data_IF_492216486833
#
_entry.id   IF_492216486833
#
_cell.length_a   1.000
_cell.length_b   1.000
_cell.length_c   1.000
_cell.angle_alpha   90.00
_cell.angle_beta   90.00
_cell.angle_gamma   90.00
#
_symmetry.space_group_name_H-M   'P 1'
#
loop_
_entity.id
_entity.type
_entity.pdbx_description
1 polymer ?
#
# COMPACT_ATOMS: atom_id res chain seq x y z
N UNK A 1 28.72 -25.29 -14.11
CA UNK A 1 26.91 -25.28 -14.49
C UNK A 1 26.10 -26.36 -13.28
N UNK A 2 25.74 -26.65 -12.21
CA UNK A 2 25.24 -27.10 -11.50
C UNK A 2 23.66 -26.93 -11.52
N UNK A 3 22.70 -27.93 -11.85
CA UNK A 3 21.72 -27.96 -12.08
C UNK A 3 20.45 -28.06 -10.54
N UNK A 4 20.65 -26.62 -10.07
CA UNK A 4 19.45 -26.97 -8.76
C UNK A 4 18.54 -27.75 -9.35
N UNK A 5 18.78 -29.07 -8.42
CA UNK A 5 17.24 -29.70 -8.20
C UNK A 5 15.99 -28.98 -7.72
N UNK A 6 15.25 -29.63 -8.42
CA UNK A 6 13.80 -28.65 -8.14
C UNK A 6 13.05 -29.63 -6.45
N UNK A 7 13.37 -29.63 -5.52
CA UNK A 7 13.13 -30.58 -4.38
C UNK A 7 13.36 -29.89 -2.95
N UNK A 8 13.26 -28.12 -3.14
CA UNK A 8 13.00 -27.92 -2.00
C UNK A 8 11.97 -28.43 -1.16
N UNK A 9 12.28 -29.18 -0.27
CA UNK A 9 10.71 -29.22 0.71
C UNK A 9 10.93 -27.36 1.09
N UNK A 10 9.26 -27.25 1.30
CA UNK A 10 8.76 -25.87 2.25
C UNK A 10 9.36 -26.14 3.59
N UNK A 11 10.04 -25.06 3.75
CA UNK A 11 10.20 -25.04 5.36
C UNK A 11 9.24 -24.75 5.91
N UNK A 12 8.13 -25.34 6.79
CA UNK A 12 7.13 -25.46 6.86
C UNK A 12 6.99 -25.35 8.96
N UNK A 13 8.11 -24.39 9.43
CA UNK A 13 8.39 -24.76 10.93
C UNK A 13 7.40 -23.42 11.45
N UNK A 14 6.45 -22.46 10.91
CA UNK A 14 5.58 -22.25 11.55
C UNK A 14 4.38 -22.33 11.85
N UNK A 15 3.18 -22.79 12.77
CA UNK A 15 2.31 -23.42 12.48
C UNK A 15 1.11 -22.22 11.60
N UNK A 16 0.70 -23.31 10.79
CA UNK A 16 -0.43 -22.13 9.98
C UNK A 16 -1.16 -21.42 11.34
N UNK A 17 -1.73 -20.27 10.93
CA UNK A 17 -2.56 -19.48 11.70
C UNK A 17 -4.16 -19.76 11.90
N UNK A 18 -4.53 -20.27 13.17
CA UNK A 18 -5.88 -20.76 13.36
C UNK A 18 -7.32 -19.79 12.47
N UNK A 19 -8.31 -20.24 11.50
CA UNK A 19 -8.86 -19.61 10.86
C UNK A 19 -9.83 -19.43 11.94
N UNK A 20 -10.44 -17.94 11.60
CA UNK A 20 -11.32 -17.26 12.87
C UNK A 20 -12.40 -17.78 12.15
N UNK A 21 -13.33 -18.59 13.00
CA UNK A 21 -14.80 -19.15 12.53
C UNK A 21 -15.95 -18.29 13.01
N UNK A 22 -15.83 -16.99 13.58
CA UNK A 22 -16.58 -16.34 14.12
C UNK A 22 -16.65 -15.16 13.12
N UNK A 23 -17.85 -14.34 13.08
CA UNK A 23 -17.99 -13.03 12.37
C UNK A 23 -17.00 -12.11 13.06
N UNK A 24 -16.38 -10.96 12.65
CA UNK A 24 -15.84 -9.67 13.23
C UNK A 24 -16.60 -8.98 13.34
N UNK A 25 -16.88 -8.23 14.62
CA UNK A 25 -17.59 -7.23 14.77
C UNK A 25 -16.44 -6.01 14.79
N UNK A 26 -15.86 -5.07 14.08
CA UNK A 26 -15.09 -3.96 14.37
C UNK A 26 -15.46 -3.15 13.82
N UNK A 27 -15.11 -1.62 13.84
CA UNK A 27 -15.33 -0.39 13.15
C UNK A 27 -14.26 -0.67 11.89
N UNK A 28 -13.43 -1.33 11.21
CA UNK A 28 -12.58 -1.74 9.95
C UNK A 28 -13.25 -2.70 9.15
N UNK A 29 -14.76 -3.42 10.22
CA UNK A 29 -15.38 -4.19 9.17
C UNK A 29 -16.63 -3.35 8.60
N UNK A 30 -16.77 -2.32 7.78
CA UNK A 30 -17.42 -1.76 7.27
C UNK A 30 -18.09 -2.00 5.75
N UNK A 31 -19.01 -1.19 5.33
CA UNK A 31 -19.14 -1.67 3.95
C UNK A 31 -19.91 -0.17 3.68
N UNK A 32 -19.97 -0.35 2.56
CA UNK A 32 -19.83 1.24 1.80
C UNK A 32 -21.34 2.35 2.39
N UNK A 33 -22.58 1.27 2.80
CA UNK A 33 -23.92 1.90 2.95
C UNK A 33 -23.03 2.52 4.45
N UNK A 34 -22.05 2.46 4.83
CA UNK A 34 -21.71 2.69 6.44
C UNK A 34 -21.67 4.76 6.47
N UNK A 35 -21.21 5.04 5.42
CA UNK A 35 -20.92 6.03 4.69
C UNK A 35 -21.65 6.64 4.23
N UNK A 36 -22.49 7.80 4.84
CA UNK A 36 -22.99 8.67 4.08
C UNK A 36 -22.71 9.62 2.82
N UNK A 37 -21.92 10.10 3.86
CA UNK A 37 -20.91 11.30 2.85
C UNK A 37 -19.85 11.29 2.77
N UNK A 38 -18.57 11.93 2.07
CA UNK A 38 -17.46 11.62 2.08
C UNK A 38 -16.82 12.10 3.35
N UNK A 39 -17.42 13.33 4.71
CA UNK A 39 -17.10 13.71 5.49
C UNK A 39 -16.65 12.73 6.80
N UNK A 40 -17.86 11.66 6.20
CA UNK A 40 -17.62 10.52 7.59
C UNK A 40 -16.11 9.53 7.65
N UNK A 41 -15.54 10.06 6.13
CA UNK A 41 -13.89 9.36 6.22
C UNK A 41 -12.93 10.15 6.10
N UNK A 42 -12.93 11.86 6.41
CA UNK A 42 -11.83 12.70 5.74
C UNK A 42 -11.90 13.54 7.04
N UNK A 43 -10.76 14.51 6.69
CA UNK A 43 -10.25 15.37 8.23
C UNK A 43 -9.85 16.16 7.20
N UNK A 44 -10.70 17.59 7.40
CA UNK A 44 -10.10 18.94 6.32
C UNK A 44 -9.09 19.74 7.37
N UNK A 45 -8.40 20.34 6.18
CA UNK A 45 -6.86 20.91 7.38
C UNK A 45 -7.80 22.32 7.18
N UNK A 46 -7.44 22.85 8.35
CA UNK A 46 -7.80 24.01 8.94
C UNK A 46 -6.72 25.45 8.40
N UNK A 47 -7.07 26.20 8.08
CA UNK A 47 -6.38 27.58 7.98
C UNK A 47 -4.95 28.05 8.75
N UNK A 48 -5.17 27.32 10.23
CA UNK A 48 -4.30 27.66 10.93
C UNK A 48 -2.75 26.52 10.78
N UNK A 49 -3.41 25.07 10.94
CA UNK A 49 -2.53 24.02 10.25
C UNK A 49 -1.82 24.53 8.91
N UNK A 50 -2.52 24.55 7.89
CA UNK A 50 -1.84 25.21 6.96
C UNK A 50 -1.12 25.87 6.88
N UNK A 51 -1.24 27.09 7.35
CA UNK A 51 -0.26 28.33 7.40
C UNK A 51 0.78 27.82 8.36
N UNK A 52 1.13 26.63 9.32
CA UNK A 52 1.69 26.46 10.06
C UNK A 52 2.54 25.76 9.64
N UNK A 53 1.94 24.65 8.66
CA UNK A 53 2.81 23.65 7.88
C UNK A 53 3.59 24.61 6.60
N UNK A 54 2.97 25.43 6.26
CA UNK A 54 3.92 26.29 5.52
C UNK A 54 5.49 27.25 5.82
N UNK A 55 5.15 27.50 7.47
CA UNK A 55 6.24 28.27 8.29
C UNK A 55 7.16 27.45 8.58
N UNK A 56 6.72 25.71 8.83
CA UNK A 56 7.49 24.87 8.91
C UNK A 56 8.40 24.56 7.72
N UNK A 57 8.07 24.63 6.82
CA UNK A 57 8.45 23.93 5.36
C UNK A 57 9.49 25.30 5.29
N UNK A 58 8.86 26.37 5.28
CA UNK A 58 10.37 27.65 5.33
C UNK A 58 11.50 27.67 6.17
N UNK A 59 11.15 27.09 7.19
CA UNK A 59 12.20 26.94 8.01
C UNK A 59 13.55 25.36 7.80
N UNK A 60 12.52 24.15 7.55
CA UNK A 60 13.41 23.19 7.17
C UNK A 60 14.16 24.15 5.81
N UNK A 61 13.51 24.77 4.79
CA UNK A 61 14.70 24.86 3.60
C UNK A 61 15.67 26.23 4.34
N UNK A 62 15.24 26.72 4.93
CA UNK A 62 16.27 27.71 5.77
C UNK A 62 17.74 27.06 6.54
N UNK A 63 16.96 25.80 6.69
CA UNK A 63 18.09 25.37 7.23
C UNK A 63 19.31 24.31 6.63
N UNK A 64 18.70 24.38 4.77
CA UNK A 64 19.17 23.20 4.05
C UNK A 64 19.32 22.30 4.31
N UNK A 65 17.67 21.69 4.92
CA UNK A 65 17.53 20.47 4.92
C UNK A 65 16.59 20.11 3.62
N UNK A 66 17.31 18.61 3.05
CA UNK A 66 16.61 18.27 1.91
C UNK A 66 15.64 17.35 2.46
N UNK A 67 14.39 16.56 1.54
CA UNK A 67 13.73 15.31 1.77
C UNK A 67 14.62 14.45 2.50
N UNK A 68 15.51 13.84 2.28
CA UNK A 68 16.23 12.60 2.28
C UNK A 68 17.08 12.94 3.62
N UNK A 69 16.82 14.23 4.39
CA UNK A 69 17.63 14.66 6.11
C UNK A 69 16.51 14.63 6.90
N UNK A 70 15.06 14.75 6.50
CA UNK A 70 13.99 15.09 6.91
C UNK A 70 13.82 14.06 8.17
N UNK A 71 13.67 13.77 9.71
CA UNK A 71 13.24 13.29 10.69
C UNK A 71 12.20 13.51 11.39
N UNK A 72 11.58 13.27 12.10
CA UNK A 72 10.34 13.81 13.01
C UNK A 72 10.32 15.07 13.40
N UNK A 73 11.74 15.32 14.22
CA UNK A 73 11.91 16.07 14.94
C UNK A 73 12.18 18.03 14.02
N UNK A 74 12.64 17.93 12.50
CA UNK A 74 12.03 18.35 11.85
C UNK A 74 10.77 19.54 11.49
N UNK A 75 9.68 18.19 11.47
CA UNK A 75 8.73 18.28 10.94
C UNK A 75 7.71 18.71 12.08
N UNK A 76 8.04 19.53 13.13
CA UNK A 76 7.10 19.62 14.17
C UNK A 76 6.04 21.03 13.83
N UNK A 77 4.98 20.70 14.15
CA UNK A 77 3.72 21.22 13.79
C UNK A 77 2.76 21.09 14.59
N UNK A 78 2.45 21.57 16.00
CA UNK A 78 1.49 21.10 17.12
C UNK A 78 0.17 21.53 16.85
N UNK A 79 -0.37 22.25 15.75
CA UNK A 79 -1.73 22.29 15.05
C UNK A 79 -2.16 21.37 14.16
N UNK A 80 -1.23 20.25 14.04
CA UNK A 80 -1.15 19.04 13.05
C UNK A 80 -1.56 18.08 14.49
N UNK A 81 -1.16 17.96 15.27
CA UNK A 81 -1.40 16.76 16.12
C UNK A 81 -2.92 16.09 16.43
N UNK A 82 -3.96 17.22 16.61
CA UNK A 82 -5.15 16.36 16.68
C UNK A 82 -5.26 15.41 14.84
N UNK A 83 -4.84 16.28 14.44
CA UNK A 83 -5.19 15.80 12.74
C UNK A 83 -4.33 14.09 12.80
N UNK A 84 -3.24 14.30 13.62
CA UNK A 84 -1.98 12.86 13.49
C UNK A 84 -2.86 11.96 14.51
N UNK A 85 -3.21 12.57 15.46
CA UNK A 85 -4.03 10.98 16.47
C UNK A 85 -5.39 10.73 15.94
N UNK A 86 -5.78 11.40 15.05
CA UNK A 86 -6.98 10.85 14.75
C UNK A 86 -6.90 10.05 13.38
N UNK A 87 -5.77 10.40 12.79
CA UNK A 87 -5.22 9.35 11.50
C UNK A 87 -4.69 8.38 12.55
N UNK A 88 -3.76 8.39 13.15
CA UNK A 88 -3.61 7.44 13.98
C UNK A 88 -4.98 6.42 14.66
N UNK A 89 -5.87 6.83 15.13
CA UNK A 89 -6.63 6.09 16.01
C UNK A 89 -7.80 5.52 15.03
N UNK A 90 -7.88 6.20 13.19
CA UNK A 90 -8.49 5.89 12.30
C UNK A 90 -8.40 4.20 11.86
N UNK A 91 -6.50 4.20 11.69
CA UNK A 91 -6.18 3.16 11.10
C UNK A 91 -5.80 2.02 11.89
N UNK A 92 -5.48 2.44 13.87
CA UNK A 92 -5.19 1.42 14.25
C UNK A 92 -6.38 0.46 14.64
N UNK A 93 -7.37 1.61 15.20
CA UNK A 93 -9.14 1.16 15.89
C UNK A 93 -9.51 1.61 15.23
N UNK A 94 -9.97 2.40 14.55
CA UNK A 94 -11.03 2.75 13.25
C UNK A 94 -11.62 1.97 12.45
N UNK A 95 -12.18 2.81 11.36
CA UNK A 95 -12.18 2.07 9.79
C UNK A 95 -10.91 1.47 9.06
N UNK A 96 -9.85 1.61 9.68
CA UNK A 96 -8.59 1.30 8.85
C UNK A 96 -7.85 2.38 7.87
N UNK A 97 -8.85 3.60 7.70
CA UNK A 97 -8.12 4.26 6.41
C UNK A 97 -8.79 5.75 6.92
N UNK A 98 -8.16 6.61 6.16
CA UNK A 98 -8.72 8.14 6.44
C UNK A 98 -8.25 8.95 5.34
N UNK A 99 -8.70 10.11 4.73
CA UNK A 99 -8.49 10.60 3.72
C UNK A 99 -8.26 12.50 4.79
N UNK A 100 -7.48 12.86 4.41
CA UNK A 100 -6.58 14.65 4.39
C UNK A 100 -6.75 15.29 3.41
N UNK A 101 -7.30 16.33 3.45
CA UNK A 101 -7.64 17.08 2.70
C UNK A 101 -7.34 18.47 2.53
N UNK A 102 -7.49 19.28 1.38
CA UNK A 102 -7.40 20.87 1.87
C UNK A 102 -5.81 21.19 1.86
N UNK A 103 -4.70 20.48 1.21
CA UNK A 103 -3.14 21.10 1.17
C UNK A 103 -3.28 22.14 -0.19
N UNK A 104 -2.80 23.25 -0.52
CA UNK A 104 -3.26 23.58 -1.23
C UNK A 104 -1.85 23.55 -1.90
N UNK A 105 -1.48 22.49 -2.86
CA UNK A 105 -0.75 21.73 -3.75
C UNK A 105 -0.16 22.88 -4.82
N UNK A 106 -0.95 24.17 -5.10
CA UNK A 106 -0.50 24.95 -6.24
C UNK A 106 0.77 26.19 -5.57
N UNK A 107 0.54 25.96 -4.24
CA UNK A 107 1.18 26.93 -3.42
C UNK A 107 2.87 26.17 -3.11
N UNK A 108 3.17 24.92 -3.57
CA UNK A 108 4.18 24.38 -3.15
C UNK A 108 4.98 23.73 -4.40
N UNK A 109 6.15 23.43 -4.12
CA UNK A 109 6.92 22.87 -5.19
C UNK A 109 6.49 21.19 -4.79
N UNK A 110 6.95 20.18 -6.13
CA UNK A 110 6.73 18.95 -6.08
C UNK A 110 7.38 18.44 -4.55
N UNK A 111 8.84 19.17 -4.28
CA UNK A 111 9.65 18.87 -3.11
C UNK A 111 9.19 18.92 -1.68
N UNK A 112 8.58 20.21 -1.80
CA UNK A 112 7.96 21.04 -0.40
C UNK A 112 6.64 19.73 -0.21
N UNK A 113 5.76 19.38 -1.17
CA UNK A 113 5.05 18.41 -0.97
C UNK A 113 5.41 17.28 -0.45
N UNK A 114 6.62 16.75 -0.90
CA UNK A 114 6.93 15.43 -0.71
C UNK A 114 7.50 15.41 0.89
N UNK A 115 8.22 17.17 0.62
CA UNK A 115 8.42 17.18 2.47
C UNK A 115 7.26 16.88 3.64
N UNK A 116 5.84 18.03 3.14
CA UNK A 116 4.57 18.20 4.11
C UNK A 116 4.63 16.53 4.12
N UNK A 117 4.60 15.95 3.07
CA UNK A 117 4.03 14.31 3.18
C UNK A 117 4.35 13.06 3.69
N UNK A 118 6.20 13.55 3.84
CA UNK A 118 7.07 12.93 4.42
C UNK A 118 7.00 13.33 5.78
N UNK A 119 7.33 14.19 6.10
CA UNK A 119 6.59 14.78 7.62
C UNK A 119 5.82 14.32 8.30
N UNK A 120 4.30 14.00 7.99
CA UNK A 120 3.43 13.58 8.54
C UNK A 120 3.79 12.20 8.52
N UNK A 121 4.32 11.80 7.57
CA UNK A 121 4.57 9.98 7.94
C UNK A 121 5.64 10.45 8.85
N UNK A 122 6.47 10.83 9.28
CA UNK A 122 7.32 10.20 10.51
C UNK A 122 6.57 10.51 11.35
N UNK A 123 5.56 11.01 11.69
CA UNK A 123 4.86 11.12 13.31
C UNK A 123 3.83 9.79 13.34
N UNK A 124 3.97 8.94 11.76
CA UNK A 124 2.76 7.95 12.03
C UNK A 124 3.47 6.67 12.29
N UNK A 125 4.33 7.01 11.78
CA UNK A 125 5.50 5.39 11.38
C UNK A 125 6.91 5.86 10.80
N UNK A 126 7.75 4.68 10.77
CA UNK A 126 9.09 4.59 9.91
C UNK A 126 8.99 4.31 8.43
N UNK A 127 9.63 5.43 7.53
CA UNK A 127 9.20 5.03 6.12
C UNK A 127 10.33 4.17 5.60
N UNK A 128 9.68 3.14 5.23
CA UNK A 128 10.44 2.00 4.56
C UNK A 128 10.75 2.35 3.41
N UNK A 129 11.83 1.66 2.53
CA UNK A 129 11.98 1.50 1.24
C UNK A 129 10.49 0.76 0.08
N UNK A 130 10.68 1.22 -0.84
CA UNK A 130 9.84 0.69 -1.32
C UNK A 130 10.10 0.04 -2.74
N UNK A 131 11.17 0.15 -3.03
CA UNK A 131 12.09 -0.55 -4.10
C UNK A 131 13.94 -1.39 -3.87
N UNK A 132 13.81 -2.21 -4.65
CA UNK A 132 15.56 -2.35 -4.77
C UNK A 132 16.47 -1.60 -4.41
N UNK A 133 16.32 0.26 -5.28
CA UNK A 133 16.79 0.69 -4.72
C UNK A 133 16.93 1.74 -3.85
N UNK A 134 16.19 1.47 -2.49
CA UNK A 134 16.29 2.35 -1.79
C UNK A 134 15.00 3.57 -1.50
N UNK A 135 14.26 3.60 -2.61
CA UNK A 135 13.28 4.50 -2.77
C UNK A 135 12.41 4.50 -0.93
N UNK A 136 12.45 5.54 -0.64
CA UNK A 136 11.57 5.59 0.24
C UNK A 136 10.00 6.37 0.27
N UNK A 137 10.65 7.37 -0.40
CA UNK A 137 9.25 8.47 -0.98
C UNK A 137 8.85 7.85 -2.69
N UNK A 138 8.05 7.20 -2.94
CA UNK A 138 7.87 6.44 -4.07
C UNK A 138 6.66 7.25 -4.96
N UNK A 139 6.94 7.55 -6.61
CA UNK A 139 6.15 8.21 -7.76
C UNK A 139 5.39 7.42 -7.92
N UNK A 140 4.10 7.94 -7.86
CA UNK A 140 3.22 6.95 -8.58
C UNK A 140 2.63 7.29 -9.88
N UNK A 141 2.74 7.46 -11.08
CA UNK A 141 2.83 7.48 -11.85
C UNK A 141 3.05 6.95 -13.49
N UNK A 142 2.58 7.09 -14.84
CA UNK A 142 2.87 6.22 -15.84
C UNK A 142 4.18 6.23 -16.49
N UNK A 143 5.03 5.29 -15.90
CA UNK A 143 6.45 5.30 -16.67
C UNK A 143 6.18 4.05 -17.93
N UNK A 144 5.13 3.60 -17.98
CA UNK A 144 4.91 2.79 -19.19
C UNK A 144 5.99 3.42 -20.57
N UNK A 145 5.77 4.62 -20.95
CA UNK A 145 7.02 5.04 -22.33
C UNK A 145 8.44 4.50 -22.07
N UNK A 146 9.02 4.92 -20.90
CA UNK A 146 10.27 5.11 -20.28
C UNK A 146 10.63 4.06 -19.67
N UNK A 147 9.68 2.91 -19.73
CA UNK A 147 9.97 1.10 -18.88
C UNK A 147 8.78 0.15 -18.98
N UNK A 148 8.88 -0.19 -20.97
CA UNK A 148 7.62 -1.05 -20.79
C UNK A 148 7.72 -2.27 -19.92
N UNK A 149 8.46 -2.63 -18.94
CA UNK A 149 8.24 -3.47 -17.94
C UNK A 149 8.16 -3.22 -16.41
N UNK A 150 7.22 -1.90 -16.78
CA UNK A 150 7.39 -0.95 -15.56
C UNK A 150 6.07 -1.61 -14.65
N UNK A 151 5.94 -2.21 -13.29
CA UNK A 151 5.68 -2.54 -12.51
C UNK A 151 3.86 -1.90 -12.62
N UNK A 152 2.82 -2.22 -11.83
CA UNK A 152 1.52 -2.31 -12.07
C UNK A 152 1.05 -0.77 -11.65
N UNK A 153 1.81 -0.50 -10.45
CA UNK A 153 1.80 0.81 -9.77
C UNK A 153 2.33 1.93 -10.94
N UNK A 154 3.41 1.73 -11.56
CA UNK A 154 3.75 2.69 -12.23
C UNK A 154 3.54 2.75 -14.23
N UNK A 155 2.37 2.28 -14.25
CA UNK A 155 1.82 2.22 -15.59
C UNK A 155 -0.16 2.58 -15.37
N UNK A 156 -0.22 3.16 -16.45
CA UNK A 156 -1.99 3.24 -16.72
C UNK A 156 -2.98 2.31 -16.89
N UNK A 157 -2.62 1.22 -16.11
CA UNK A 157 -3.34 -0.22 -16.41
C UNK A 157 -4.33 0.00 -14.75
N UNK A 158 -5.03 -1.26 -15.08
CA UNK A 158 -5.76 -1.60 -13.35
C UNK A 158 -5.11 -2.20 -12.66
N UNK A 159 -4.96 -1.63 -11.51
CA UNK A 159 -4.77 -2.43 -10.02
C UNK A 159 -5.69 -2.96 -9.50
N UNK A 160 -5.79 -4.01 -9.65
CA UNK A 160 -6.73 -5.42 -8.28
C UNK A 160 -6.64 -5.11 -7.18
N UNK A 161 -7.38 -5.09 -6.38
CA UNK A 161 -7.65 -5.62 -5.19
C UNK A 161 -5.84 -6.32 -4.58
N UNK A 162 -5.69 -5.11 -3.77
CA UNK A 162 -4.14 -5.82 -3.06
C UNK A 162 -3.71 -5.50 -1.81
N UNK A 163 -2.83 -6.00 -0.99
CA UNK A 163 -1.79 -4.90 -0.32
C UNK A 163 -0.64 -4.90 -0.30
N UNK A 164 0.15 -4.18 0.06
CA UNK A 164 1.81 -3.65 -0.02
C UNK A 164 2.43 -3.98 0.75
N UNK A 165 3.82 -4.05 0.84
CA UNK A 165 4.82 -4.44 1.27
C UNK A 165 5.02 -3.60 2.89
N UNK A 166 4.16 -3.53 3.62
CA UNK A 166 4.38 -2.41 5.05
C UNK A 166 3.01 -2.71 5.55
N UNK A 167 3.16 -1.94 6.96
CA UNK A 167 2.37 -1.93 7.56
C UNK A 167 1.47 -1.20 7.54
N UNK A 168 1.79 0.12 7.09
CA UNK A 168 0.65 1.69 6.65
C UNK A 168 0.80 2.05 5.27
N UNK A 169 0.05 2.45 4.41
CA UNK A 169 0.53 2.98 3.02
C UNK A 169 -0.27 4.59 3.19
N UNK A 170 0.64 5.02 2.92
CA UNK A 170 0.01 6.44 2.27
C UNK A 170 0.05 7.03 1.27
N UNK A 171 -0.71 7.53 0.23
CA UNK A 171 -1.11 8.45 -0.71
C UNK A 171 -1.16 9.90 -0.99
N UNK A 172 -0.18 10.77 -1.83
CA UNK A 172 -0.98 11.79 -1.58
C UNK A 172 -0.98 12.32 -3.16
N UNK A 173 -2.06 12.89 -3.65
CA UNK A 173 -2.39 13.44 -4.79
C UNK A 173 -1.67 14.80 -4.97
N UNK A 174 -0.64 14.87 -6.10
CA UNK A 174 -0.35 16.25 -6.51
C UNK A 174 -1.48 16.69 -7.70
N UNK A 175 -1.27 15.77 -8.78
CA UNK A 175 -2.54 15.57 -9.65
C UNK A 175 -3.01 14.25 -9.92
N UNK A 176 -4.27 14.60 -10.04
CA UNK A 176 -5.41 13.63 -11.07
C UNK A 176 -5.29 13.06 -12.27
N UNK A 177 -5.95 12.02 -13.14
CA UNK A 177 -5.42 12.01 -14.39
C UNK A 177 -6.93 12.61 -14.99
N UNK A 178 -6.43 12.98 -16.17
CA UNK A 178 -8.15 13.56 -17.23
C UNK A 178 -9.15 12.39 -17.01
N UNK A 179 -8.66 11.25 -17.07
CA UNK A 179 -9.80 10.22 -16.88
C UNK A 179 -9.29 9.02 -16.16
N UNK A 180 -10.50 8.36 -15.36
CA UNK A 180 -10.34 7.03 -14.26
C UNK A 180 -9.24 7.08 -13.05
N UNK A 181 -8.51 6.45 -13.07
CA UNK A 181 -7.31 6.38 -11.44
C UNK A 181 -8.44 6.61 -10.23
N UNK A 182 -9.44 6.27 -10.37
CA UNK A 182 -10.08 6.10 -9.20
C UNK A 182 -9.57 5.50 -8.44
N UNK A 183 -9.88 5.84 -6.78
CA UNK A 183 -9.27 4.84 -5.91
C UNK A 183 -10.04 3.92 -5.21
N UNK A 184 -9.85 2.98 -4.80
CA UNK A 184 -10.67 1.68 -4.73
C UNK A 184 -10.58 1.26 -3.02
N UNK A 185 -11.26 1.29 -2.16
CA UNK A 185 -10.63 0.60 -0.97
C UNK A 185 -11.94 -0.66 -0.41
N UNK A 186 -11.71 -1.74 -0.03
CA UNK A 186 -12.32 -2.73 0.54
C UNK A 186 -11.66 -3.04 1.85
N UNK A 187 -12.75 -3.76 2.95
CA UNK A 187 -12.40 -3.84 3.95
C UNK A 187 -12.11 -5.36 3.45
N UNK A 188 -10.89 -5.61 4.31
CA UNK A 188 -10.21 -7.31 4.24
C UNK A 188 -11.24 -7.64 5.14
N UNK A 189 -11.45 -6.98 6.02
CA UNK A 189 -12.59 -7.53 7.35
C UNK A 189 -13.90 -8.10 6.58
N UNK A 190 -14.72 -7.09 6.36
CA UNK A 190 -15.57 -7.38 5.96
C UNK A 190 -15.58 -8.64 4.60
N UNK A 191 -14.65 -8.57 4.24
CA UNK A 191 -14.15 -9.33 3.01
C UNK A 191 -14.52 -11.07 3.64
N UNK A 192 -13.46 -10.95 4.54
CA UNK A 192 -13.16 -12.35 5.66
C UNK A 192 -15.03 -12.63 6.29
N UNK A 193 -15.58 -11.82 6.89
CA UNK A 193 -17.12 -11.81 6.90
C UNK A 193 -17.64 -12.66 6.18
N UNK A 194 -17.96 -12.41 4.91
CA UNK A 194 -18.78 -12.33 3.76
C UNK A 194 -18.06 -14.25 3.24
N UNK A 195 -16.76 -14.07 3.31
CA UNK A 195 -16.10 -15.35 2.66
C UNK A 195 -16.66 -16.59 4.00
N UNK A 196 -16.34 -16.23 5.21
CA UNK A 196 -17.06 -17.21 6.05
C UNK A 196 -18.49 -17.44 5.67
N UNK A 197 -19.02 -16.40 5.86
CA UNK A 197 -20.67 -16.91 5.86
C UNK A 197 -21.03 -17.45 4.71
N UNK A 198 -20.52 -17.48 3.57
CA UNK A 198 -20.73 -17.90 2.03
C UNK A 198 -19.87 -19.22 2.15
N UNK A 199 -18.77 -18.71 1.66
CA UNK A 199 -17.62 -19.46 0.96
C UNK A 199 -16.65 -20.25 2.06
N UNK A 200 -16.95 -21.18 2.95
CA UNK A 200 -16.14 -21.15 4.47
C UNK A 200 -14.76 -22.24 4.08
N UNK A 201 -15.00 -23.14 3.24
CA UNK A 201 -13.92 -24.42 2.18
C UNK A 201 -13.30 -23.22 1.81
N UNK A 202 -13.33 -22.27 1.03
CA UNK A 202 -12.34 -20.99 0.28
C UNK A 202 -11.80 -20.43 1.04
N UNK A 203 -12.28 -20.19 2.18
CA UNK A 203 -11.83 -19.39 3.23
C UNK A 203 -10.62 -19.96 4.33
N UNK A 204 -11.12 -20.98 4.37
CA UNK A 204 -9.80 -21.87 5.21
C UNK A 204 -8.74 -22.21 3.89
N UNK A 205 -9.26 -22.09 3.04
CA UNK A 205 -7.78 -22.27 1.35
C UNK A 205 -6.90 -21.05 2.20
N UNK A 206 -7.70 -19.88 2.21
CA UNK A 206 -6.83 -18.67 2.06
C UNK A 206 -6.11 -18.64 3.64
N UNK A 207 -6.60 -19.25 4.82
CA UNK A 207 -5.84 -19.05 5.91
C UNK A 207 -4.32 -19.94 5.51
N UNK A 208 -4.57 -21.54 4.63
CA UNK A 208 -3.48 -22.15 4.67
C UNK A 208 -2.40 -21.31 3.85
N UNK A 209 -2.55 -20.41 2.95
CA UNK A 209 -1.73 -19.55 2.23
C UNK A 209 -1.54 -20.12 0.65
N UNK A 210 -0.46 -19.41 0.01
CA UNK A 210 0.34 -19.68 -1.22
C UNK A 210 1.76 -19.39 -1.14
N UNK A 211 2.63 -19.42 -1.79
CA UNK A 211 4.17 -19.73 -1.82
C UNK A 211 3.75 -18.08 -2.84
N UNK A 212 4.89 -17.01 -2.44
CA UNK A 212 4.77 -15.77 -3.31
C UNK A 212 6.00 -15.54 -3.60
N UNK A 213 5.88 -15.60 -5.08
CA UNK A 213 6.64 -14.95 -6.01
C UNK A 213 7.25 -13.86 -5.41
N UNK A 214 8.75 -13.30 -5.19
CA UNK A 214 9.81 -12.16 -4.89
C UNK A 214 9.91 -10.97 -5.80
N UNK A 215 9.61 -11.22 -6.75
CA UNK A 215 9.90 -10.80 -7.92
C UNK A 215 10.97 -9.71 -8.45
N UNK A 216 12.32 -10.50 -8.29
CA UNK A 216 13.39 -9.67 -8.52
C UNK A 216 13.94 -9.45 -7.46
N UNK A 217 13.33 -9.21 -6.11
CA UNK A 217 13.39 -8.65 -4.77
C UNK A 217 14.25 -9.27 -3.85
N UNK A 218 14.43 -10.59 -4.45
CA UNK A 218 15.43 -11.70 -3.59
C UNK A 218 16.88 -10.93 -3.47
N UNK A 219 17.77 -11.39 -2.33
CA UNK A 219 18.74 -11.76 -2.38
C UNK A 219 19.60 -12.28 -2.95
N UNK A 220 20.56 -11.93 -3.77
CA UNK A 220 21.58 -13.04 -4.60
C UNK A 220 21.93 -14.05 -3.73
N UNK A 221 21.65 -15.39 -4.39
CA UNK A 221 21.64 -16.18 -3.68
C UNK A 221 20.45 -16.98 -3.47
N UNK A 222 19.20 -16.49 -2.96
CA UNK A 222 17.91 -16.82 -2.17
C UNK A 222 16.55 -17.49 -3.42
N UNK A 223 15.77 -18.05 -3.32
CA UNK A 223 15.13 -18.65 -3.94
C UNK A 223 14.03 -17.42 -4.62
N UNK A 224 13.35 -16.90 -6.29
CA UNK A 224 12.45 -16.03 -6.48
C UNK A 224 10.91 -16.11 -5.76
N UNK A 225 11.01 -17.39 -5.02
CA UNK A 225 9.87 -17.40 -4.07
C UNK A 225 10.08 -17.41 -2.43
N UNK A 226 9.04 -17.30 -1.95
CA UNK A 226 8.81 -17.67 -0.20
C UNK A 226 9.47 -19.28 -0.23
N UNK A 227 10.47 -19.81 0.96
CA UNK A 227 10.43 -20.91 0.93
C UNK A 227 9.21 -21.49 1.62
N UNK A 228 8.10 -20.86 2.61
CA UNK A 228 6.96 -20.88 3.21
C UNK A 228 5.77 -20.41 2.65
N UNK A 229 4.56 -20.77 2.84
CA UNK A 229 3.47 -20.90 2.19
C UNK A 229 3.03 -18.83 3.11
N UNK A 230 2.70 -17.98 2.21
CA UNK A 230 2.30 -16.81 2.76
C UNK A 230 0.55 -17.04 3.49
N UNK A 231 -0.31 -16.75 4.31
CA UNK A 231 -1.53 -17.31 4.30
C UNK A 231 -2.15 -15.78 3.84
N UNK A 232 -3.27 -15.76 3.02
CA UNK A 232 -4.07 -14.44 2.81
C UNK A 232 -4.78 -13.64 3.64
N UNK A 233 -5.18 -14.65 4.87
CA UNK A 233 -5.32 -14.20 6.23
C UNK A 233 -4.74 -14.83 7.38
N UNK A 234 -4.40 -14.21 8.28
CA UNK A 234 -4.25 -14.51 9.72
C UNK A 234 -4.65 -14.14 10.67
N UNK A 235 -4.91 -15.14 12.22
CA UNK A 235 -5.48 -14.59 13.39
C UNK A 235 -4.63 -14.73 14.11
N UNK A 236 -4.09 -14.06 15.03
CA UNK A 236 -3.14 -13.25 15.25
C UNK A 236 -3.51 -13.18 16.75
N UNK A 237 -3.41 -13.26 17.94
CA UNK A 237 -3.98 -12.87 19.12
C UNK A 237 -5.28 -12.44 19.00
N UNK A 238 -5.96 -13.12 18.25
CA UNK A 238 -7.37 -12.73 17.96
C UNK A 238 -7.73 -11.41 16.71
N UNK A 239 -7.10 -11.19 16.58
CA UNK A 239 -6.55 -10.01 15.44
C UNK A 239 -6.48 -10.59 13.97
N UNK A 240 -7.65 -10.48 12.58
CA UNK A 240 -7.17 -11.35 11.66
C UNK A 240 -7.06 -10.16 11.05
N UNK A 241 -5.68 -10.12 9.74
CA UNK A 241 -4.64 -9.85 9.14
C UNK A 241 -4.94 -10.10 7.71
N UNK A 242 -4.75 -9.36 6.70
CA UNK A 242 -4.48 -9.81 5.07
C UNK A 242 -3.71 -9.67 5.02
N UNK A 243 -3.15 -10.33 3.70
CA UNK A 243 -2.06 -10.68 2.60
C UNK A 243 -2.47 -10.83 1.67
N UNK A 244 -2.55 -10.37 0.41
CA UNK A 244 -3.13 -10.30 -1.00
C UNK A 244 -2.28 -9.75 -2.16
N UNK A 245 -1.53 -10.64 -3.12
CA UNK A 245 -0.82 -9.74 -4.44
C UNK A 245 -1.32 -11.02 -5.20
N UNK A 246 -2.70 -11.55 -5.93
CA UNK A 246 -2.90 -11.95 -6.71
C UNK A 246 -1.43 -12.91 -7.81
N UNK A 247 -0.92 -11.67 -8.55
CA UNK A 247 0.35 -12.06 -9.42
C UNK A 247 1.67 -12.50 -8.44
N UNK A 248 1.66 -12.20 -7.15
CA UNK A 248 2.42 -12.71 -6.73
C UNK A 248 2.62 -14.49 -6.24
N UNK A 249 1.06 -14.62 -6.16
CA UNK A 249 0.77 -15.59 -5.65
C UNK A 249 0.99 -16.81 -6.83
N UNK A 250 0.09 -16.20 -8.13
CA UNK A 250 0.26 -17.20 -9.32
C UNK A 250 1.56 -17.74 -9.71
N UNK A 251 2.38 -16.75 -9.43
CA UNK A 251 3.66 -16.48 -10.13
C UNK A 251 4.70 -17.15 -8.89
N UNK A 252 4.68 -17.14 -7.56
CA UNK A 252 5.39 -18.10 -6.54
C UNK A 252 4.97 -19.63 -7.13
N UNK A 253 3.32 -20.08 -6.62
CA UNK A 253 3.20 -21.23 -7.13
C UNK A 253 3.91 -22.02 -8.00
N UNK A 254 4.20 -21.19 -9.81
CA UNK A 254 4.47 -21.57 -10.77
C UNK A 254 5.98 -21.47 -10.57
N UNK A 255 6.72 -20.49 -9.65
CA UNK A 255 8.27 -21.04 -9.79
C UNK A 255 8.65 -22.20 -8.53
N UNK A 256 7.92 -22.17 -7.66
CA UNK A 256 8.17 -23.48 -7.04
C UNK A 256 7.55 -24.93 -7.39
N UNK A 257 7.94 -24.93 -8.64
CA UNK A 257 7.05 -25.99 -9.34
C UNK A 257 5.43 -26.79 -9.44
N UNK A 258 4.89 -26.00 -8.58
CA UNK A 258 3.37 -26.62 -8.21
C UNK A 258 2.35 -25.30 -9.04
N UNK A 259 2.04 -25.33 -10.34
CA UNK A 259 1.03 -24.43 -11.01
C UNK A 259 -0.33 -25.11 -10.47
N UNK A 260 -0.91 -23.47 -10.01
CA UNK A 260 -2.03 -23.80 -9.29
C UNK A 260 -3.29 -24.69 -10.33
N UNK A 261 -3.90 -25.67 -9.55
CA UNK A 261 -5.36 -26.41 -10.55
C UNK A 261 -6.53 -25.54 -10.58
N UNK A 262 -7.62 -25.44 -11.08
CA UNK A 262 -8.56 -24.75 -11.60
C UNK A 262 -9.46 -24.35 -9.96
N UNK A 263 -9.49 -25.55 -8.95
CA UNK A 263 -9.78 -25.36 -7.66
C UNK A 263 -9.14 -24.36 -6.71
N UNK A 264 -8.17 -24.11 -6.92
CA UNK A 264 -7.25 -23.21 -6.36
C UNK A 264 -7.42 -21.78 -6.99
N UNK A 265 -7.18 -21.76 -8.41
CA UNK A 265 -7.72 -20.39 -9.06
C UNK A 265 -8.72 -20.17 -8.73
N UNK A 266 -10.10 -20.86 -8.89
CA UNK A 266 -11.20 -20.73 -8.44
C UNK A 266 -11.56 -19.76 -6.73
N UNK A 267 -11.16 -20.37 -5.92
CA UNK A 267 -10.56 -19.68 -4.63
C UNK A 267 -10.35 -18.42 -5.06
N UNK A 268 -9.39 -18.01 -5.37
CA UNK A 268 -8.88 -16.48 -6.08
C UNK A 268 -9.87 -16.19 -6.59
N UNK A 269 -10.18 -16.34 -7.62
CA UNK A 269 -11.72 -15.70 -8.48
C UNK A 269 -12.91 -15.57 -7.61
N UNK A 270 -13.07 -16.25 -6.65
CA UNK A 270 -13.88 -15.82 -5.79
C UNK A 270 -13.98 -14.57 -4.61
N UNK A 271 -11.99 -14.64 -4.14
CA UNK A 271 -11.94 -13.57 -3.20
C UNK A 271 -12.05 -13.00 -4.30
N UNK A 272 -11.26 -12.17 -5.02
CA UNK A 272 -11.51 -10.64 -5.83
C UNK A 272 -12.68 -10.67 -6.25
N UNK A 273 -13.46 -11.51 -6.60
CA UNK A 273 -15.62 -11.26 -6.73
C UNK A 273 -16.40 -10.84 -5.96
N UNK A 274 -15.70 -11.08 -4.36
CA UNK A 274 -16.14 -10.58 -3.41
C UNK A 274 -15.38 -9.44 -3.11
N UNK A 275 -14.53 -9.17 -2.74
CA UNK A 275 -13.57 -7.74 -2.85
C UNK A 275 -14.25 -6.88 -3.76
N UNK A 276 -14.54 -7.00 -5.01
CA UNK A 276 -15.07 -6.44 -6.09
C UNK A 276 -16.82 -6.09 -6.37
N UNK A 277 -17.52 -6.71 -5.15
CA UNK A 277 -18.83 -6.24 -4.63
C UNK A 277 -19.20 -4.57 -5.04
N UNK A 278 -20.26 -3.80 -5.22
CA UNK A 278 -20.69 -2.87 -4.91
C UNK A 278 -20.89 -2.00 -3.95
N UNK A 279 -21.40 -3.22 -2.97
CA UNK A 279 -21.68 -2.44 -1.55
C UNK A 279 -20.47 -3.88 -0.67
N UNK A 280 -19.38 -3.62 -1.09
CA UNK A 280 -18.11 -3.55 -0.56
C UNK A 280 -16.94 -2.38 -0.45
N UNK A 281 -16.80 -2.28 -2.10
CA UNK A 281 -15.74 -1.35 -2.41
C UNK A 281 -16.43 0.16 -3.04
N UNK A 282 -15.54 1.31 -1.35
CA UNK A 282 -15.80 2.33 -1.64
C UNK A 282 -14.62 2.89 -3.15
N UNK A 283 -15.18 3.82 -3.69
CA UNK A 283 -14.59 3.80 -4.72
C UNK A 283 -14.83 6.11 -4.92
N UNK A 284 -13.50 6.15 -4.85
CA UNK A 284 -13.63 7.61 -4.53
C UNK A 284 -12.38 8.47 -5.68
N UNK A 285 -12.49 9.60 -5.80
CA UNK A 285 -11.08 10.20 -6.53
C UNK A 285 -10.34 10.97 -5.98
N UNK A 286 -8.76 10.40 -5.16
CA UNK A 286 -8.04 11.15 -4.69
C UNK A 286 -7.94 12.99 -5.64
N UNK A 287 -8.38 14.15 -5.22
CA UNK A 287 -7.94 15.33 -5.90
C UNK A 287 -6.81 15.58 -5.47
N UNK A 288 -6.08 16.90 -6.03
CA UNK A 288 -5.19 17.22 -5.85
C UNK A 288 -4.92 18.64 -4.36
N UNK A 289 -4.23 18.12 -3.39
CA UNK A 289 -3.87 18.18 -2.06
C UNK A 289 -4.61 17.13 -1.03
N UNK A 290 -5.31 16.32 -1.63
CA UNK A 290 -5.39 14.91 -1.27
C UNK A 290 -4.63 14.25 -0.40
N UNK A 291 -4.58 13.32 0.42
CA UNK A 291 -3.80 12.74 1.08
C UNK A 291 -4.59 10.98 1.81
N UNK A 292 -4.50 9.86 1.41
CA UNK A 292 -4.70 8.66 2.43
C UNK A 292 -4.25 8.57 3.14
N UNK A 293 -4.34 7.70 3.83
CA UNK A 293 -3.40 6.69 5.09
C UNK A 293 -4.36 5.51 5.50
N UNK A 294 -3.80 4.41 4.85
CA UNK A 294 -4.35 3.03 5.27
C UNK A 294 -3.78 2.07 6.06
N UNK A 295 -4.64 1.27 6.48
CA UNK A 295 -4.00 0.36 7.43
C UNK A 295 -4.06 -1.08 6.61
N UNK A 296 -2.64 -1.24 6.26
CA UNK A 296 -2.28 -2.04 4.76
C UNK A 296 -3.03 -3.75 5.40
N UNK A 297 -3.53 -4.05 6.68
CA UNK A 297 -3.74 -5.26 6.87
C UNK A 297 -5.53 -5.55 6.81
N UNK A 298 -5.97 -4.52 7.19
CA UNK A 298 -7.50 -4.47 7.19
C UNK A 298 -8.42 -3.54 5.68
N UNK A 299 -7.35 -3.33 5.59
CA UNK A 299 -7.89 -2.65 3.59
C UNK A 299 -7.17 -3.44 2.87
N UNK A 300 -8.10 -3.72 1.94
CA UNK A 300 -7.27 -4.48 0.40
C UNK A 300 -7.80 -2.65 -0.89
N UNK A 301 -6.62 -2.30 -1.49
CA UNK A 301 -6.49 -1.14 -2.14
C UNK A 301 -6.05 -1.17 -3.30
N UNK A 302 -7.03 -0.47 -4.87
CA UNK A 302 -7.32 -0.99 -6.02
C UNK A 302 -7.22 0.75 -6.69
N UNK A 303 -7.17 0.53 -8.33
CA UNK A 303 -7.10 1.99 -8.74
C UNK A 303 -7.46 1.87 -10.16
N UNK A 304 -8.72 2.19 -10.64
CA UNK A 304 -9.05 2.11 -12.24
C UNK A 304 -8.03 2.22 -13.45
N UNK A 305 -7.93 1.62 -13.94
CA UNK A 305 -7.43 2.62 -15.51
C UNK A 305 -7.52 3.76 -15.25
N UNK A 306 -6.18 4.17 -15.80
CA UNK A 306 -6.52 5.98 -16.32
C UNK A 306 -6.06 6.34 -17.39
N UNK A 307 -6.42 7.63 -17.96
CA UNK A 307 -6.00 8.23 -19.00
C UNK A 307 -5.31 9.40 -18.84
N UNK A 308 -3.83 10.29 -19.35
CA UNK A 308 -3.83 11.63 -19.11
C UNK A 308 -3.57 11.73 -20.45
N UNK A 309 -4.28 11.45 -21.73
CA UNK A 309 -4.28 11.52 -22.97
C UNK A 309 -2.97 11.98 -23.61
N UNK A 310 -3.13 12.93 -24.46
CA UNK A 310 -1.94 13.88 -24.65
C UNK A 310 -1.19 15.03 -23.75
N UNK A 311 -1.66 15.13 -22.69
CA UNK A 311 -1.10 15.73 -21.55
C UNK A 311 0.36 15.78 -21.89
N UNK A 312 1.23 17.17 -21.52
CA UNK A 312 2.37 17.71 -20.97
C UNK A 312 2.85 16.88 -20.12
N UNK A 313 4.16 16.26 -19.79
CA UNK A 313 4.40 15.19 -18.19
C UNK A 313 3.99 16.17 -17.04
N UNK A 314 3.97 17.49 -16.89
CA UNK A 314 3.92 18.27 -15.77
C UNK A 314 2.41 18.77 -15.32
N UNK A 315 1.41 18.10 -16.17
CA UNK A 315 -0.11 18.15 -16.54
C UNK A 315 -0.39 16.69 -16.27
N UNK A 316 0.40 15.43 -16.27
CA UNK A 316 0.35 14.05 -15.78
C UNK A 316 -0.21 13.77 -14.57
N UNK A 317 -0.98 12.90 -14.67
CA UNK A 317 -1.40 12.19 -13.21
C UNK A 317 -0.18 12.24 -12.45
N UNK A 318 0.25 12.21 -10.93
CA UNK A 318 0.92 12.25 -10.42
C UNK A 318 0.78 12.05 -8.94
N UNK A 319 0.88 10.82 -8.94
CA UNK A 319 1.17 10.64 -6.83
C UNK A 319 2.23 10.64 -6.26
N UNK A 320 2.87 10.67 -4.88
CA UNK A 320 3.34 10.10 -4.21
C UNK A 320 3.15 9.14 -2.98
N UNK A 321 3.77 8.13 -2.94
CA UNK A 321 3.67 6.74 -2.01
C UNK A 321 4.75 6.73 -0.92
N UNK A 322 3.45 6.30 -0.05
CA UNK A 322 4.60 5.80 1.61
C UNK A 322 4.58 4.78 1.68
N UNK A 323 5.36 4.05 2.45
CA UNK A 323 5.03 2.68 3.43
C UNK A 323 5.44 3.03 4.36
N UNK A 324 5.20 2.75 5.84
CA UNK A 324 5.38 3.21 6.84
C UNK A 324 5.33 1.75 7.55
N UNK A 325 6.26 1.20 8.57
CA UNK A 325 6.29 0.94 9.43
C UNK A 325 5.91 1.29 10.94
N UNK A 326 4.98 0.45 11.72
CA UNK A 326 3.66 1.16 12.52
C UNK A 326 4.50 -0.40 13.92
N UNK A 327 5.43 0.72 14.55
CA UNK A 327 5.61 -0.16 15.59
C UNK A 327 3.89 -0.65 16.41
N UNK A 328 4.31 -2.18 16.53
CA UNK A 328 2.56 -2.56 17.79
C UNK A 328 1.25 -2.13 16.98
N UNK A 329 1.08 -1.48 15.80
CA UNK A 329 -0.09 -1.23 15.29
C UNK A 329 -0.80 -2.56 14.75
N UNK A 330 -0.85 -3.81 14.70
CA UNK A 330 -1.14 -5.08 14.67
C UNK A 330 -0.58 -6.10 15.27
N UNK A 331 -1.06 -7.03 15.88
CA UNK A 331 -0.09 -8.49 16.00
C UNK A 331 -0.76 -9.04 14.54
N UNK A 332 0.36 -9.71 13.96
CA UNK A 332 0.28 -10.38 12.67
C UNK A 332 1.33 -11.24 12.40
N UNK A 333 0.75 -12.49 11.39
CA UNK A 333 1.60 -14.09 11.63
C UNK A 333 2.99 -13.72 10.98
N UNK A 334 3.87 -13.93 11.30
CA UNK A 334 5.45 -13.60 10.89
C UNK A 334 5.89 -13.98 9.44
N UNK A 335 4.91 -14.54 8.61
CA UNK A 335 5.07 -14.76 7.41
C UNK A 335 4.08 -13.97 6.33
N UNK A 336 3.35 -12.74 7.32
CA UNK A 336 2.10 -11.80 6.65
C UNK A 336 3.21 -11.13 6.89
N UNK A 337 3.93 -10.66 8.01
CA UNK A 337 4.52 -9.43 8.44
C UNK A 337 5.80 -8.92 7.34
N UNK A 338 5.93 -7.70 6.35
CA UNK A 338 6.69 -7.40 5.49
C UNK A 338 7.03 -5.92 5.88
N UNK A 339 8.54 -5.90 6.00
CA UNK A 339 9.00 -4.35 6.14
C UNK A 339 9.39 -3.97 5.15
N UNK A 340 8.79 -3.56 4.02
CA UNK A 340 9.18 -2.98 2.53
C UNK A 340 10.04 -3.85 2.12
N UNK A 341 10.90 -3.45 0.73
CA UNK A 341 11.87 -4.04 0.14
C UNK A 341 12.99 -3.70 0.26
N UNK A 342 14.09 -4.27 0.40
CA UNK A 342 15.27 -4.50 1.25
C UNK A 342 16.26 -3.47 0.12
N UNK A 343 17.06 -2.63 -0.09
CA UNK A 343 17.65 -1.90 -0.89
C UNK A 343 19.11 -2.73 -1.19
N UNK A 344 19.22 -3.22 -2.42
CA UNK A 344 20.48 -4.03 -3.13
C UNK A 344 21.43 -3.22 -3.47
N UNK A 345 22.31 -3.45 -3.42
CA UNK A 345 23.86 -2.92 -3.24
C UNK A 345 24.23 -3.07 -4.96
N UNK A 346 24.42 -2.41 -5.78
CA UNK A 346 25.14 -2.89 -7.39
C UNK A 346 23.86 -3.11 -8.20
N UNK A 347 22.37 -3.30 -7.67
CA UNK A 347 21.32 -3.24 -8.25
C UNK A 347 20.86 -1.63 -9.01
N UNK A 348 21.21 -1.99 -10.30
CA UNK A 348 20.24 -0.74 -11.24
C UNK A 348 19.17 -1.43 -11.50
N UNK A 349 18.31 -0.34 -11.60
CA UNK A 349 16.57 -0.05 -12.49
C UNK A 349 17.44 -0.76 -13.81
N UNK A 350 16.15 -1.71 -14.78
CA UNK A 350 16.20 -1.60 -16.20
C UNK A 350 16.23 0.07 -16.83
N UNK A 351 15.99 0.98 -15.53
CA UNK A 351 15.63 1.44 -16.11
C UNK A 351 15.65 3.01 -14.36
N UNK A 352 17.02 4.10 -15.16
CA UNK A 352 17.37 4.84 -14.47
C UNK A 352 17.38 5.74 -13.71
N UNK A 353 16.01 5.55 -12.90
CA UNK A 353 15.12 6.73 -11.99
C UNK A 353 16.00 7.60 -11.42
N UNK A 354 16.96 7.62 -11.54
CA UNK A 354 17.79 9.10 -11.24
C UNK A 354 18.43 9.77 -12.13
N UNK A 355 18.28 9.54 -13.22
CA UNK A 355 18.42 10.41 -14.32
C UNK A 355 17.31 11.37 -14.64
N UNK A 356 16.07 10.83 -14.26
CA UNK A 356 14.96 11.17 -14.44
C UNK A 356 14.61 12.33 -12.95
N UNK A 357 14.91 12.20 -12.10
CA UNK A 357 14.93 12.84 -10.94
C UNK A 357 15.76 14.04 -10.83
N UNK A 358 16.82 14.12 -11.63
CA UNK A 358 18.20 14.90 -11.44
C UNK A 358 18.01 15.95 -12.69
N UNK A 359 17.33 15.36 -13.96
CA UNK A 359 17.50 16.63 -14.94
C UNK A 359 16.22 17.32 -15.15
N UNK A 360 15.51 17.58 -13.75
CA UNK A 360 14.34 18.63 -13.78
C UNK A 360 14.81 19.52 -12.81
N UNK A 361 15.53 20.42 -12.36
CA UNK A 361 15.49 21.79 -11.97
C UNK A 361 14.94 22.52 -12.26
#
# INVERSE_FOLDING_TARGET
MSAIQPNSVLEDDAPLPPVNGAPIDHPSAWKVADFATPADYTIDLTTTQLRDIARTIRQIKAAGLGLGDLQREHFEVPSLRPVIDEVRHQIEDGRGFVVVRRLPVEDYSKDEIGMIFWGIGTHLGRGLSQSVLGDRLGHVKDFSREDPLARAYRNKQELSPHTDSCDLVGLACLRDAQMGGVSRLTSAITVHNVMLAEYPEALECLYRGYVFHRRGEEKPGDLPYTPYRVPVYSNTEGKVAARYVRTYVEAGEAAAGRPMGAAELAVLDRFVEVTRRPELMLDFTLRPGEMYFINNYTILHARTAFDDGDAEEDRRRHLLRLWLEVSGMRPVHPYIRRNGIEAIPGRTPSFDWARLTKNRN
#
